data_IF_547115731844
#
_entry.id   IF_547115731844
#
_cell.length_a   1.000
_cell.length_b   1.000
_cell.length_c   1.000
_cell.angle_alpha   90.00
_cell.angle_beta   90.00
_cell.angle_gamma   90.00
#
_symmetry.space_group_name_H-M   'P 1'
#
loop_
_entity.id
_entity.type
_entity.pdbx_description
1 polymer ?
#
# COMPACT_ATOMS: atom_id res chain seq x y z
N UNK A 1 -9.38 -21.37 -59.83
CA UNK A 1 -9.80 -22.19 -59.84
C UNK A 1 -10.17 -22.81 -58.60
N UNK A 2 -11.38 -23.15 -58.27
CA UNK A 2 -12.32 -22.34 -57.34
C UNK A 2 -12.42 -22.76 -55.85
N UNK A 3 -13.06 -22.08 -55.45
CA UNK A 3 -14.27 -21.98 -53.75
C UNK A 3 -14.80 -23.18 -53.63
N UNK A 4 -15.58 -23.73 -52.45
CA UNK A 4 -16.24 -22.33 -51.78
C UNK A 4 -16.35 -22.67 -50.43
N UNK A 5 -16.47 -21.83 -49.86
CA UNK A 5 -17.56 -21.65 -48.32
C UNK A 5 -19.29 -22.04 -48.77
N UNK A 6 -19.55 -22.39 -47.39
CA UNK A 6 -20.56 -21.72 -46.74
C UNK A 6 -20.44 -22.24 -44.94
N UNK A 7 -20.90 -21.39 -44.60
CA UNK A 7 -22.26 -20.83 -43.89
C UNK A 7 -22.66 -21.96 -42.44
N UNK A 8 -23.31 -21.71 -41.70
CA UNK A 8 -24.28 -20.41 -41.05
C UNK A 8 -24.73 -20.33 -39.81
N UNK A 9 -24.55 -19.47 -38.85
CA UNK A 9 -25.71 -18.83 -37.51
C UNK A 9 -26.37 -19.61 -37.35
N UNK A 10 -26.70 -19.42 -35.98
CA UNK A 10 -28.01 -19.18 -35.15
C UNK A 10 -27.76 -18.95 -33.80
N UNK A 11 -28.38 -17.25 -33.98
CA UNK A 11 -28.62 -16.33 -33.29
C UNK A 11 -29.98 -17.13 -32.17
N UNK A 12 -30.21 -16.75 -31.01
CA UNK A 12 -31.20 -16.76 -30.24
C UNK A 12 -31.36 -16.28 -29.56
N UNK A 13 -32.71 -14.99 -28.97
CA UNK A 13 -33.02 -14.12 -28.62
C UNK A 13 -34.34 -14.92 -27.63
N UNK A 14 -34.46 -14.71 -26.43
CA UNK A 14 -34.99 -15.24 -25.87
C UNK A 14 -35.74 -13.71 -24.33
N UNK A 15 -36.87 -13.63 -24.61
CA UNK A 15 -38.04 -12.97 -24.40
C UNK A 15 -38.40 -12.73 -22.89
N UNK A 16 -38.48 -11.60 -22.06
CA UNK A 16 -39.49 -11.45 -21.20
C UNK A 16 -40.52 -12.00 -21.10
N UNK A 17 -40.92 -12.20 -19.92
CA UNK A 17 -42.26 -12.29 -19.87
C UNK A 17 -42.99 -11.81 -18.08
N UNK A 18 -43.39 -11.00 -18.34
CA UNK A 18 -44.36 -10.50 -16.73
C UNK A 18 -45.13 -11.23 -16.60
N UNK A 19 -45.62 -11.48 -15.46
CA UNK A 19 -47.28 -11.98 -14.91
C UNK A 19 -47.54 -11.24 -13.78
N UNK A 20 -48.85 -10.76 -14.18
CA UNK A 20 -49.66 -9.83 -13.54
C UNK A 20 -50.39 -10.37 -12.44
N UNK A 21 -50.94 -9.29 -11.30
CA UNK A 21 -52.00 -9.58 -10.45
C UNK A 21 -52.90 -11.03 -10.74
N UNK A 22 -53.48 -11.37 -9.60
CA UNK A 22 -54.70 -11.66 -8.88
C UNK A 22 -54.98 -11.28 -7.85
N UNK A 23 -56.53 -10.83 -7.53
CA UNK A 23 -57.20 -10.13 -6.46
C UNK A 23 -58.32 -11.06 -6.81
N UNK A 24 -58.85 -11.88 -5.27
CA UNK A 24 -59.77 -12.55 -5.08
C UNK A 24 -60.64 -11.92 -3.90
N UNK A 25 -61.66 -11.07 -3.99
CA UNK A 25 -62.24 -11.01 -2.95
C UNK A 25 -63.83 -12.17 -2.87
N UNK A 26 -64.52 -12.42 -1.97
CA UNK A 26 -65.25 -13.20 -1.45
C UNK A 26 -65.78 -12.85 0.03
N UNK A 27 -66.56 -12.02 -0.23
CA UNK A 27 -67.84 -11.76 1.21
C UNK A 27 -68.74 -12.53 1.20
N UNK A 28 -68.95 -13.15 2.26
CA UNK A 28 -71.02 -13.61 2.57
C UNK A 28 -70.91 -13.53 4.14
N UNK A 29 -71.65 -12.43 4.53
CA UNK A 29 -72.99 -12.54 5.05
C UNK A 29 -72.83 -13.28 6.55
N UNK A 30 -73.10 -12.65 7.81
CA UNK A 30 -74.05 -12.69 8.64
C UNK A 30 -74.70 -14.02 8.87
N UNK A 31 -74.65 -14.57 10.60
CA UNK A 31 -75.36 -13.73 11.15
C UNK A 31 -75.17 -14.02 12.99
N UNK A 32 -76.26 -12.99 13.62
CA UNK A 32 -75.90 -12.53 14.97
C UNK A 32 -76.25 -13.26 15.73
N UNK A 33 -75.61 -13.90 17.15
CA UNK A 33 -76.19 -13.80 18.10
C UNK A 33 -75.89 -13.33 18.99
N UNK A 34 -76.53 -12.88 20.35
CA UNK A 34 -76.14 -12.46 21.13
C UNK A 34 -75.83 -12.98 22.65
N UNK A 35 -75.08 -12.13 22.98
CA UNK A 35 -73.67 -12.49 24.44
C UNK A 35 -74.30 -13.19 25.57
N UNK A 36 -73.67 -14.56 26.42
CA UNK A 36 -73.81 -14.71 27.31
C UNK A 36 -72.92 -14.26 28.28
N UNK A 37 -73.54 -14.14 29.28
CA UNK A 37 -72.59 -13.03 30.40
C UNK A 37 -71.33 -13.93 31.28
N UNK A 38 -70.35 -13.48 30.84
CA UNK A 38 -69.24 -14.16 31.70
C UNK A 38 -69.15 -13.76 33.46
N UNK A 39 -68.99 -14.68 34.35
CA UNK A 39 -68.64 -13.83 35.57
C UNK A 39 -67.01 -13.26 35.80
N UNK A 40 -67.55 -12.55 37.05
CA UNK A 40 -66.29 -11.59 37.37
C UNK A 40 -65.07 -12.38 37.87
N UNK A 41 -63.75 -12.00 36.95
CA UNK A 41 -63.13 -12.48 36.77
C UNK A 41 -61.83 -11.73 37.93
N UNK A 42 -61.14 -12.40 39.08
CA UNK A 42 -60.57 -11.92 40.30
C UNK A 42 -59.32 -11.35 39.47
N UNK A 43 -58.61 -10.00 40.21
CA UNK A 43 -57.36 -9.56 40.07
C UNK A 43 -56.26 -10.77 40.46
N UNK A 44 -55.74 -11.15 38.81
CA UNK A 44 -54.77 -11.82 39.09
C UNK A 44 -53.62 -10.37 39.30
N UNK A 45 -52.86 -10.42 40.38
CA UNK A 45 -51.80 -9.56 40.34
C UNK A 45 -50.48 -9.91 40.12
N UNK A 46 -50.34 -8.93 38.60
CA UNK A 46 -49.10 -9.23 37.49
C UNK A 46 -47.76 -9.36 38.19
N UNK A 47 -46.96 -10.51 38.13
CA UNK A 47 -45.54 -10.83 38.54
C UNK A 47 -44.57 -9.67 38.50
N UNK A 48 -44.20 -8.79 39.50
CA UNK A 48 -43.20 -8.05 39.35
C UNK A 48 -42.58 -8.32 38.24
N UNK A 49 -42.16 -6.99 36.89
CA UNK A 49 -40.77 -7.40 36.17
C UNK A 49 -39.84 -6.87 36.86
N UNK A 50 -38.70 -8.15 36.43
CA UNK A 50 -37.87 -8.00 37.21
C UNK A 50 -36.96 -6.72 36.55
N UNK A 51 -36.23 -6.04 37.04
CA UNK A 51 -35.43 -5.09 35.91
C UNK A 51 -34.55 -5.75 34.95
N UNK A 52 -34.52 -5.33 34.02
CA UNK A 52 -34.14 -5.80 32.82
C UNK A 52 -32.55 -5.79 33.57
N UNK A 53 -31.23 -6.56 33.14
CA UNK A 53 -30.25 -6.48 32.84
C UNK A 53 -29.64 -5.17 32.30
N UNK A 54 -28.72 -4.07 33.40
CA UNK A 54 -28.40 -2.81 33.19
C UNK A 54 -27.59 -2.98 31.50
N UNK A 55 -27.48 -2.52 30.53
CA UNK A 55 -27.13 -3.12 29.54
C UNK A 55 -25.59 -2.44 29.75
N UNK A 56 -24.25 -3.22 29.85
CA UNK A 56 -23.63 -3.14 30.00
C UNK A 56 -23.07 -1.66 28.59
N UNK A 57 -22.42 -0.66 29.08
CA UNK A 57 -21.92 0.59 28.44
C UNK A 57 -21.59 0.07 27.20
N UNK A 58 -21.75 0.72 26.36
CA UNK A 58 -21.20 0.34 24.34
C UNK A 58 -19.90 0.31 24.90
N UNK A 59 -18.83 -0.13 24.58
CA UNK A 59 -17.55 0.09 24.51
C UNK A 59 -17.36 1.00 23.66
N UNK A 60 -16.37 1.78 23.83
CA UNK A 60 -16.06 2.81 22.98
C UNK A 60 -15.25 2.06 22.01
N UNK A 61 -15.48 2.23 20.54
CA UNK A 61 -14.21 1.69 19.46
C UNK A 61 -13.19 2.77 18.73
N UNK A 62 -12.40 2.45 17.45
CA UNK A 62 -11.30 2.70 16.77
C UNK A 62 -11.76 2.18 15.55
N UNK A 63 -12.22 2.47 14.59
CA UNK A 63 -12.10 1.89 13.04
C UNK A 63 -10.12 2.16 12.68
N UNK A 64 -9.51 1.30 12.12
CA UNK A 64 -8.33 1.55 11.58
C UNK A 64 -8.57 0.78 10.65
N UNK A 65 -8.46 1.96 9.23
CA UNK A 65 -8.24 1.32 7.94
C UNK A 65 -6.97 1.27 7.00
N UNK A 66 -6.65 -0.09 6.81
CA UNK A 66 -5.16 0.40 6.25
C UNK A 66 -5.89 -0.59 4.75
N UNK A 67 -4.35 -1.16 4.33
CA UNK A 67 -4.25 -2.54 3.19
C UNK A 67 -3.40 -3.49 3.96
N UNK A 68 -3.10 -3.41 5.41
CA UNK A 68 -1.58 -4.50 6.02
C UNK A 68 -3.14 -6.02 6.02
N UNK A 69 -2.62 -6.91 5.17
CA UNK A 69 -3.41 -8.19 5.20
C UNK A 69 -2.66 -9.30 4.91
N UNK A 70 -1.61 -8.93 4.20
CA UNK A 70 -0.32 -9.16 3.99
C UNK A 70 0.85 -10.18 5.27
N UNK A 71 1.57 -11.19 5.05
CA UNK A 71 2.18 -11.60 6.03
C UNK A 71 3.21 -10.71 6.19
N UNK A 72 3.88 -10.52 7.41
CA UNK A 72 4.74 -9.79 8.06
C UNK A 72 3.86 -8.26 8.50
N UNK A 73 2.85 -7.69 7.50
CA UNK A 73 1.94 -6.85 7.48
C UNK A 73 0.99 -7.06 8.56
N UNK A 74 -0.08 -8.14 8.35
CA UNK A 74 -1.12 -8.17 9.66
C UNK A 74 0.06 -8.52 10.88
N UNK A 75 0.47 -9.37 10.56
CA UNK A 75 1.16 -9.62 11.95
C UNK A 75 1.65 -8.57 13.23
N UNK A 76 2.18 -7.34 12.24
CA UNK A 76 2.92 -6.10 12.82
C UNK A 76 1.63 -5.63 13.26
N UNK A 77 0.41 -5.42 12.46
CA UNK A 77 -0.91 -4.90 12.90
C UNK A 77 -1.18 -5.04 14.15
N UNK A 78 -1.64 -6.69 13.83
CA UNK A 78 -2.12 -7.03 15.25
C UNK A 78 -1.32 -6.58 16.38
N UNK A 79 -0.18 -6.66 16.35
CA UNK A 79 0.91 -6.70 17.48
C UNK A 79 0.87 -5.35 18.13
N UNK A 80 0.81 -4.03 17.19
CA UNK A 80 0.53 -2.84 17.74
C UNK A 80 -1.07 -2.85 18.42
N UNK A 81 -2.30 -3.47 17.70
CA UNK A 81 -3.34 -3.46 18.17
C UNK A 81 -3.67 -4.28 19.33
N UNK A 82 -2.44 -5.18 19.92
CA UNK A 82 -3.11 -5.77 21.00
C UNK A 82 -2.24 -5.03 22.16
N UNK A 83 -1.13 -4.38 21.75
CA UNK A 83 -0.79 -3.03 22.81
C UNK A 83 -1.30 -1.79 23.39
N UNK A 84 -2.50 -1.41 22.29
CA UNK A 84 -2.74 -0.57 21.90
C UNK A 84 -4.58 -0.73 22.73
N UNK A 85 -4.92 -2.19 22.39
CA UNK A 85 -5.89 -2.70 23.58
C UNK A 85 -5.64 -3.21 25.35
N UNK A 86 -3.92 -3.52 25.40
CA UNK A 86 -3.36 -3.62 26.66
C UNK A 86 -3.98 -2.20 27.70
N UNK A 87 -3.46 -1.12 26.84
CA UNK A 87 -3.19 0.00 27.20
C UNK A 87 -4.86 0.73 27.48
N UNK A 88 -5.84 0.45 26.73
CA UNK A 88 -6.69 0.97 26.38
C UNK A 88 -8.09 -0.24 26.51
N UNK A 89 -7.96 -0.77 27.45
CA UNK A 89 -8.96 -1.83 27.62
C UNK A 89 -10.51 -1.91 27.23
N UNK A 90 -11.01 -0.47 27.58
CA UNK A 90 -12.18 -0.25 27.30
C UNK A 90 -12.87 0.30 25.87
N UNK A 91 -11.86 0.80 24.90
CA UNK A 91 -11.83 0.57 23.44
C UNK A 91 -11.56 -0.67 22.59
N UNK A 92 -12.34 -1.02 21.98
CA UNK A 92 -12.51 -2.20 20.94
C UNK A 92 -11.85 -1.27 19.50
N UNK A 93 -10.84 -2.14 19.14
CA UNK A 93 -10.25 -2.23 17.30
C UNK A 93 -11.20 -2.54 16.84
N UNK A 94 -11.44 -2.11 15.32
CA UNK A 94 -12.12 -2.51 14.21
C UNK A 94 -11.05 -2.48 13.19
N UNK A 95 -9.95 -3.42 12.80
CA UNK A 95 -9.30 -3.37 12.16
C UNK A 95 -9.94 -3.47 10.69
N UNK A 96 -10.17 -2.54 9.78
CA UNK A 96 -11.10 -2.14 8.58
C UNK A 96 -9.82 -2.78 7.08
N UNK A 97 -9.04 -3.08 7.60
CA UNK A 97 -8.06 -3.47 6.47
C UNK A 97 -8.64 -4.20 4.94
N UNK A 98 -8.32 -3.61 4.01
CA UNK A 98 -8.91 -4.11 2.51
C UNK A 98 -7.51 -4.49 1.63
N UNK A 99 -7.81 -5.42 1.24
CA UNK A 99 -6.82 -6.64 0.65
C UNK A 99 -6.51 -5.87 -0.94
N UNK A 100 -5.47 -5.90 -1.33
CA UNK A 100 -4.89 -6.18 -2.88
C UNK A 100 -4.21 -5.09 -3.11
N UNK A 101 -3.38 -5.07 -4.02
CA UNK A 101 -2.97 -3.89 -5.02
C UNK A 101 -2.10 -2.78 -4.62
N UNK A 102 -1.26 -3.74 -3.11
CA UNK A 102 -0.47 -2.62 -2.17
C UNK A 102 -0.88 -1.56 -1.63
N UNK A 103 -2.50 -1.22 -1.73
CA UNK A 103 -3.18 -0.46 -1.35
C UNK A 103 -4.27 0.26 -2.18
N UNK A 104 -4.38 0.08 -3.43
CA UNK A 104 -4.92 0.31 -4.27
C UNK A 104 -6.44 -0.22 -4.50
N UNK A 105 -6.84 -1.20 -4.33
CA UNK A 105 -8.20 -1.32 -3.99
C UNK A 105 -8.44 -1.05 -2.71
N UNK A 106 -7.67 -0.53 -1.20
CA UNK A 106 -7.94 0.52 -0.22
C UNK A 106 -8.11 1.43 -0.49
N UNK A 107 -7.46 2.75 -1.08
CA UNK A 107 -7.53 3.67 -1.71
C UNK A 107 -8.81 3.85 -2.44
N UNK A 108 -9.24 2.84 -3.08
CA UNK A 108 -10.49 2.99 -4.18
C UNK A 108 -11.36 3.17 -2.90
N UNK A 109 -11.87 2.20 -2.11
CA UNK A 109 -12.84 2.14 -0.91
C UNK A 109 -13.02 3.33 -0.10
N UNK A 110 -11.11 3.69 0.33
CA UNK A 110 -11.38 5.16 1.21
C UNK A 110 -11.80 6.24 0.73
N UNK A 111 -11.30 6.60 -0.67
CA UNK A 111 -12.11 7.60 -1.47
C UNK A 111 -13.30 8.03 -1.48
N UNK A 112 -13.60 6.57 -1.56
CA UNK A 112 -15.15 6.61 -2.22
C UNK A 112 -15.86 6.87 -0.37
N UNK A 113 -15.28 5.88 0.93
CA UNK A 113 -15.70 7.07 2.31
C UNK A 113 -15.82 7.95 2.16
N UNK A 114 -14.80 8.67 1.85
CA UNK A 114 -14.50 10.21 2.31
C UNK A 114 -15.48 11.12 1.45
N UNK A 115 -15.81 10.68 0.07
CA UNK A 115 -16.69 11.58 -0.63
C UNK A 115 -17.74 11.67 -0.25
N UNK A 116 -18.26 9.99 0.25
CA UNK A 116 -19.82 10.42 1.02
C UNK A 116 -19.91 10.64 2.52
N UNK A 117 -19.06 11.13 3.36
CA UNK A 117 -18.84 11.82 4.34
C UNK A 117 -18.80 10.60 5.55
N UNK A 118 -18.55 9.48 5.31
CA UNK A 118 -18.19 8.63 6.33
C UNK A 118 -16.98 7.91 6.29
N UNK A 119 -16.08 8.81 6.61
CA UNK A 119 -14.56 8.47 6.94
C UNK A 119 -15.06 7.37 8.47
N UNK A 120 -13.25 6.16 7.87
CA UNK A 120 -13.02 5.57 9.01
C UNK A 120 -12.65 6.38 10.30
N UNK A 121 -12.16 5.76 11.34
CA UNK A 121 -11.75 6.98 12.29
C UNK A 121 -10.17 7.07 12.51
N UNK A 122 -9.73 6.22 11.92
CA UNK A 122 -8.15 6.67 11.43
C UNK A 122 -8.11 5.74 10.12
N UNK A 123 -6.76 6.23 9.03
CA UNK A 123 -6.40 5.56 7.83
C UNK A 123 -5.03 6.03 7.76
N UNK A 124 -4.39 5.00 6.61
CA UNK A 124 -3.26 4.90 6.45
C UNK A 124 -3.44 5.72 5.18
N UNK A 125 -2.00 6.16 5.16
CA UNK A 125 -1.60 7.14 3.73
C UNK A 125 -0.11 7.12 3.83
N UNK A 126 0.89 6.69 2.88
CA UNK A 126 2.07 7.06 2.70
C UNK A 126 2.29 8.94 3.00
N UNK A 127 3.51 8.99 3.89
CA UNK A 127 3.47 10.53 4.39
C UNK A 127 4.52 11.17 2.74
N UNK A 128 4.24 12.19 2.90
CA UNK A 128 4.48 13.23 1.35
C UNK A 128 2.70 13.36 0.73
N UNK A 129 3.01 13.87 -0.22
CA UNK A 129 1.97 14.25 -1.00
C UNK A 129 1.33 13.54 -1.56
N UNK A 130 0.97 12.16 -1.17
CA UNK A 130 -0.09 11.16 -1.20
C UNK A 130 -1.12 12.06 -0.36
N UNK A 131 -1.18 12.84 0.87
CA UNK A 131 -2.48 13.49 1.79
C UNK A 131 -2.31 14.27 0.70
N UNK A 132 -2.08 15.23 0.08
CA UNK A 132 -2.21 16.22 -0.51
C UNK A 132 -3.49 16.76 -0.95
N UNK A 133 -3.74 15.87 -1.31
CA UNK A 133 -5.28 15.90 -1.97
C UNK A 133 -6.45 15.87 -0.81
N UNK A 134 -5.82 15.13 -0.04
CA UNK A 134 -7.09 15.33 1.42
C UNK A 134 -7.36 16.65 2.05
N UNK A 135 -5.62 17.23 2.27
CA UNK A 135 -5.94 18.43 3.32
C UNK A 135 -6.44 19.29 2.13
N UNK A 136 -6.25 19.34 1.24
CA UNK A 136 -6.31 20.42 0.38
C UNK A 136 -8.42 20.18 0.17
N UNK A 137 -8.62 19.26 0.11
CA UNK A 137 -10.36 18.95 0.75
C UNK A 137 -11.05 19.09 1.62
N UNK A 138 -10.40 19.80 2.23
CA UNK A 138 -10.57 19.48 4.09
C UNK A 138 -10.89 18.22 4.90
N UNK A 139 -10.46 17.53 4.69
CA UNK A 139 -10.82 16.17 4.55
C UNK A 139 -10.13 15.38 6.24
N UNK A 140 -8.76 16.31 6.24
CA UNK A 140 -8.57 15.51 7.72
C UNK A 140 -7.98 16.73 8.67
N UNK A 141 -7.51 16.56 9.78
CA UNK A 141 -7.57 17.43 11.16
C UNK A 141 -5.98 17.76 11.03
N UNK A 142 -5.59 18.38 11.68
CA UNK A 142 -4.42 19.31 12.10
C UNK A 142 -4.22 18.64 13.44
N UNK A 143 -2.73 18.09 13.25
CA UNK A 143 -2.55 17.10 14.13
C UNK A 143 -1.19 17.64 14.84
N UNK A 144 -0.82 19.07 14.76
CA UNK A 144 0.09 19.96 15.26
C UNK A 144 0.39 19.76 16.48
N UNK A 145 -0.88 19.98 17.45
CA UNK A 145 -0.85 19.94 18.73
C UNK A 145 -0.74 18.80 19.18
N UNK A 146 -0.90 17.82 18.81
CA UNK A 146 -0.49 16.35 19.08
C UNK A 146 0.84 16.13 19.08
N UNK A 147 1.38 16.10 18.20
CA UNK A 147 2.87 16.15 17.77
C UNK A 147 3.67 17.33 18.97
N UNK A 148 2.92 18.35 19.63
CA UNK A 148 3.92 19.20 20.56
C UNK A 148 3.46 18.51 22.14
N UNK A 149 2.18 18.06 21.88
CA UNK A 149 1.56 17.38 23.56
C UNK A 149 2.47 16.10 23.70
N UNK A 150 2.92 15.90 22.50
CA UNK A 150 3.61 14.23 22.71
C UNK A 150 4.90 14.31 22.49
N UNK A 151 5.62 15.54 22.49
CA UNK A 151 7.10 16.27 22.13
C UNK A 151 7.99 15.18 20.66
N UNK A 152 6.98 15.00 19.50
CA UNK A 152 7.73 14.19 18.90
C UNK A 152 8.49 14.78 17.70
N UNK A 153 8.19 16.06 17.37
CA UNK A 153 9.18 16.89 16.59
C UNK A 153 10.61 16.62 16.57
N UNK A 154 10.67 16.82 17.77
CA UNK A 154 12.52 16.07 18.10
C UNK A 154 12.67 14.69 17.96
N UNK A 155 11.65 14.16 17.89
CA UNK A 155 12.05 12.33 17.66
C UNK A 155 11.75 11.83 16.09
N UNK A 156 11.56 12.31 15.35
CA UNK A 156 11.59 12.11 14.12
C UNK A 156 12.68 12.77 13.12
N UNK A 157 13.62 12.12 11.82
CA UNK A 157 14.11 12.84 11.14
C UNK A 157 13.45 14.02 10.45
N UNK A 158 14.59 15.11 10.16
CA UNK A 158 14.15 16.45 9.65
C UNK A 158 13.19 16.17 8.12
N UNK A 159 14.39 15.05 7.76
CA UNK A 159 12.96 15.08 5.93
C UNK A 159 11.64 14.27 6.19
N UNK A 160 11.35 13.34 7.28
CA UNK A 160 10.10 12.90 7.30
C UNK A 160 9.65 13.58 8.44
N UNK A 161 9.94 14.58 9.02
CA UNK A 161 9.05 15.25 9.73
C UNK A 161 8.58 16.55 8.35
N UNK A 162 9.42 17.06 7.45
CA UNK A 162 8.97 18.28 6.59
C UNK A 162 8.52 17.32 5.51
N UNK A 163 8.36 16.19 5.14
CA UNK A 163 7.59 15.32 3.87
C UNK A 163 5.79 15.46 5.11
N UNK A 164 5.56 15.17 6.16
CA UNK A 164 4.17 15.59 7.11
C UNK A 164 3.68 16.83 7.38
N UNK A 165 4.85 18.12 6.79
CA UNK A 165 4.18 18.80 6.90
C UNK A 165 3.72 19.84 6.10
N UNK A 166 2.78 20.34 5.57
CA UNK A 166 2.11 20.89 4.60
C UNK A 166 1.69 22.25 5.39
N UNK A 167 1.82 23.68 4.63
CA UNK A 167 2.10 24.98 5.08
C UNK A 167 1.85 25.03 6.69
N UNK A 168 2.83 24.44 7.47
CA UNK A 168 3.20 24.64 8.72
C UNK A 168 2.57 24.02 9.50
N UNK A 169 1.92 22.73 9.16
CA UNK A 169 1.09 22.06 9.73
C UNK A 169 1.25 20.81 9.95
N UNK A 170 0.72 19.70 10.65
CA UNK A 170 0.99 17.94 10.63
C UNK A 170 -0.11 17.69 10.30
N UNK A 171 -0.38 16.75 9.65
CA UNK A 171 -1.10 15.59 8.78
C UNK A 171 -1.82 14.27 9.41
N UNK A 172 -0.16 13.84 9.27
CA UNK A 172 -0.16 12.51 9.90
C UNK A 172 0.91 12.04 10.80
N UNK A 173 0.98 10.83 11.40
CA UNK A 173 1.84 9.97 11.85
C UNK A 173 2.61 9.28 11.67
N UNK A 174 3.65 9.37 11.12
CA UNK A 174 4.70 8.16 10.38
C UNK A 174 4.75 6.97 11.80
N UNK A 175 4.72 5.49 11.05
CA UNK A 175 4.97 4.48 11.59
C UNK A 175 6.72 3.90 11.63
N UNK A 176 6.96 4.06 10.13
CA UNK A 176 7.91 3.60 9.70
C UNK A 176 8.70 4.38 8.99
N UNK A 177 9.91 3.81 8.78
CA UNK A 177 10.60 3.74 7.35
C UNK A 177 10.97 2.67 6.81
N UNK A 178 10.42 2.28 5.21
CA UNK A 178 10.85 2.01 3.75
C UNK A 178 11.99 2.41 3.16
N UNK A 179 12.62 1.55 2.07
CA UNK A 179 13.23 1.64 1.25
C UNK A 179 13.27 0.96 0.09
N UNK A 180 12.64 1.84 -0.83
CA UNK A 180 12.16 0.84 -1.92
C UNK A 180 13.39 0.82 -3.01
N UNK A 181 14.58 1.24 -3.34
CA UNK A 181 15.49 1.06 -4.33
C UNK A 181 15.89 -0.45 -3.93
N UNK A 182 15.75 -1.45 -3.88
CA UNK A 182 16.30 -2.56 -3.61
C UNK A 182 16.23 -4.12 -4.76
N UNK A 183 17.33 -4.72 -4.70
CA UNK A 183 17.05 -5.48 -5.80
C UNK A 183 17.46 -6.71 -4.73
N UNK A 184 16.68 -7.87 -5.48
CA UNK A 184 16.70 -9.54 -3.88
C UNK A 184 17.02 -10.41 -5.27
N UNK A 185 17.69 -10.95 -4.56
CA UNK A 185 17.89 -12.59 -5.21
C UNK A 185 18.36 -13.66 -4.02
N UNK A 186 18.52 -14.84 -4.63
CA UNK A 186 19.54 -16.20 -4.00
C UNK A 186 20.83 -16.39 -4.08
N UNK A 187 21.45 -16.23 -3.19
CA UNK A 187 23.01 -16.69 -3.39
C UNK A 187 23.14 -18.05 -3.99
N UNK A 188 22.17 -19.25 -3.86
CA UNK A 188 22.28 -20.25 -4.44
C UNK A 188 22.32 -20.14 -6.13
N UNK A 189 21.41 -19.42 -6.47
CA UNK A 189 20.58 -19.72 -7.76
C UNK A 189 21.97 -18.69 -8.20
N UNK A 190 22.09 -17.22 -8.19
CA UNK A 190 23.31 -16.94 -8.50
C UNK A 190 24.96 -17.62 -9.08
N UNK A 191 24.97 -18.75 -7.64
CA UNK A 191 26.12 -19.65 -7.76
C UNK A 191 25.65 -20.73 -9.19
N UNK A 192 24.54 -21.28 -9.04
CA UNK A 192 24.01 -22.11 -9.69
C UNK A 192 24.51 -21.49 -10.99
N UNK A 193 24.45 -20.25 -11.35
CA UNK A 193 24.25 -19.94 -12.93
C UNK A 193 26.02 -19.42 -13.34
N UNK A 194 26.80 -19.50 -12.14
CA UNK A 194 28.50 -18.91 -12.58
C UNK A 194 27.88 -17.27 -12.39
N UNK A 195 27.31 -16.30 -11.87
CA UNK A 195 27.06 -14.52 -11.71
C UNK A 195 27.19 -14.48 -10.59
N UNK A 196 28.54 -14.12 -10.51
CA UNK A 196 29.94 -13.76 -9.44
C UNK A 196 29.08 -12.58 -8.04
N UNK A 197 28.14 -11.61 -8.47
CA UNK A 197 27.71 -11.22 -7.38
C UNK A 197 26.22 -10.26 -8.40
N UNK A 198 25.14 -9.42 -7.74
CA UNK A 198 24.16 -8.93 -8.23
C UNK A 198 24.64 -7.40 -8.99
N UNK A 199 23.77 -6.67 -9.96
CA UNK A 199 24.57 -6.18 -11.22
C UNK A 199 24.74 -4.77 -10.12
N UNK A 200 25.58 -3.91 -10.27
CA UNK A 200 26.04 -2.72 -9.68
C UNK A 200 25.22 -1.41 -10.70
N UNK A 201 24.98 -1.88 -11.93
CA UNK A 201 24.58 -0.74 -12.84
C UNK A 201 23.37 -1.42 -13.58
N UNK A 202 22.20 -0.79 -14.47
CA UNK A 202 21.21 -1.71 -15.22
C UNK A 202 22.13 -1.96 -16.26
N UNK A 203 23.37 -1.38 -16.90
CA UNK A 203 23.85 -2.13 -18.01
C UNK A 203 24.80 -3.86 -17.80
N UNK A 204 24.97 -3.92 -16.56
CA UNK A 204 25.61 -4.77 -15.57
C UNK A 204 24.34 -6.24 -16.03
N UNK A 205 23.16 -5.54 -15.57
CA UNK A 205 21.87 -6.27 -15.31
C UNK A 205 21.69 -6.85 -16.66
N UNK A 206 21.69 -5.98 -17.53
CA UNK A 206 21.41 -6.54 -19.23
C UNK A 206 22.43 -7.43 -19.57
N UNK A 207 23.43 -7.28 -19.25
CA UNK A 207 24.70 -8.13 -19.33
C UNK A 207 24.62 -9.67 -19.03
N UNK A 208 23.95 -9.24 -17.62
CA UNK A 208 23.14 -11.03 -16.82
C UNK A 208 22.32 -11.58 -17.33
N UNK A 209 21.45 -10.30 -17.38
CA UNK A 209 19.92 -10.98 -18.21
C UNK A 209 20.50 -11.75 -19.83
N UNK A 210 21.02 -11.19 -20.49
CA UNK A 210 21.54 -12.22 -21.72
C UNK A 210 22.19 -13.59 -20.63
N UNK A 211 23.20 -13.74 -20.45
CA UNK A 211 23.55 -15.12 -19.32
C UNK A 211 22.32 -16.36 -19.15
N UNK A 212 21.64 -15.32 -18.02
CA UNK A 212 20.31 -16.03 -17.30
C UNK A 212 19.48 -16.85 -18.59
N UNK A 213 19.12 -15.89 -19.32
CA UNK A 213 18.42 -15.77 -20.67
C UNK A 213 18.60 -17.32 -21.41
N UNK A 214 19.90 -17.31 -21.44
CA UNK A 214 20.79 -18.13 -22.11
C UNK A 214 20.82 -19.88 -21.43
N UNK A 215 20.36 -19.70 -20.11
CA UNK A 215 20.36 -20.56 -19.22
C UNK A 215 18.45 -20.98 -19.13
N UNK A 216 17.44 -20.88 -19.85
CA UNK A 216 16.34 -20.63 -19.44
C UNK A 216 15.63 -19.89 -18.32
N UNK A 217 15.77 -19.06 -18.10
CA UNK A 217 15.38 -18.46 -16.57
C UNK A 217 15.00 -17.05 -17.01
N UNK A 218 14.09 -16.60 -16.10
CA UNK A 218 13.78 -15.00 -16.46
C UNK A 218 14.83 -14.43 -15.42
N UNK A 219 14.61 -13.01 -16.05
CA UNK A 219 16.32 -11.70 -15.60
C UNK A 219 15.68 -11.60 -13.86
N UNK A 220 14.42 -11.38 -14.35
CA UNK A 220 13.55 -10.31 -13.29
C UNK A 220 12.25 -10.47 -13.37
N UNK A 221 11.53 -11.31 -12.40
CA UNK A 221 10.20 -11.65 -11.75
C UNK A 221 9.58 -9.97 -11.54
N UNK A 222 8.16 -9.96 -12.05
CA UNK A 222 7.39 -8.94 -11.80
C UNK A 222 6.24 -8.57 -11.46
N UNK A 223 5.37 -8.04 -10.85
CA UNK A 223 4.35 -8.24 -9.98
C UNK A 223 2.81 -7.32 -11.18
N UNK A 224 1.94 -6.89 -10.94
CA UNK A 224 0.72 -5.94 -10.92
C UNK A 224 1.82 -4.24 -11.55
N UNK A 225 0.55 -3.91 -11.84
CA UNK A 225 1.05 -2.18 -12.56
C UNK A 225 1.99 -1.69 -11.16
N UNK A 226 1.63 -1.40 -10.31
CA UNK A 226 2.05 -0.78 -8.82
C UNK A 226 3.71 -1.03 -9.49
N UNK A 227 4.39 -2.46 -8.71
CA UNK A 227 5.14 -2.97 -9.18
C UNK A 227 6.73 -2.27 -10.37
N UNK A 228 5.88 -2.43 -11.44
CA UNK A 228 6.29 -1.28 -12.81
C UNK A 228 6.09 -0.47 -12.29
N UNK A 229 5.45 0.67 -11.81
CA UNK A 229 5.79 1.87 -11.59
C UNK A 229 7.05 1.89 -10.59
N UNK A 230 6.75 1.06 -9.61
CA UNK A 230 8.57 0.78 -8.38
C UNK A 230 9.39 0.71 -9.63
N UNK A 231 9.05 0.03 -10.30
CA UNK A 231 10.56 -0.37 -11.07
C UNK A 231 11.10 0.35 -11.91
N UNK A 232 9.98 1.13 -12.52
CA UNK A 232 10.48 2.68 -13.45
C UNK A 232 11.22 3.53 -12.36
N UNK A 233 10.66 4.12 -11.24
CA UNK A 233 11.29 4.57 -10.23
C UNK A 233 12.67 4.48 -9.91
N UNK A 234 12.90 3.31 -9.71
CA UNK A 234 14.31 2.72 -9.48
C UNK A 234 15.25 2.47 -10.70
N UNK A 235 14.50 2.22 -11.67
CA UNK A 235 15.65 2.51 -13.06
C UNK A 235 15.99 3.92 -13.36
N UNK A 236 15.02 4.56 -13.50
CA UNK A 236 14.90 6.63 -13.73
C UNK A 236 16.39 6.95 -12.49
N UNK A 237 16.34 6.36 -11.32
CA UNK A 237 17.01 6.79 -9.85
C UNK A 237 18.42 5.96 -10.43
N UNK A 238 18.45 4.86 -10.79
CA UNK A 238 19.69 4.67 -11.13
C UNK A 238 20.51 4.86 -12.25
N UNK A 239 19.82 5.53 -13.10
CA UNK A 239 20.30 5.91 -14.03
C UNK A 239 20.81 7.37 -14.10
N UNK A 240 20.05 8.09 -13.55
CA UNK A 240 19.78 9.70 -13.64
C UNK A 240 20.77 10.20 -12.38
N UNK A 241 20.83 9.54 -11.52
CA UNK A 241 21.16 9.38 -10.02
C UNK A 241 20.21 10.50 -9.09
N UNK A 242 20.51 10.84 -8.04
CA UNK A 242 19.70 11.35 -6.64
C UNK A 242 19.34 13.11 -6.81
N UNK A 243 20.47 13.18 -7.21
CA UNK A 243 19.82 15.08 -7.95
C UNK A 243 18.91 15.16 -8.94
N UNK A 244 19.32 14.55 -10.00
CA UNK A 244 18.34 14.53 -11.34
C UNK A 244 16.92 14.01 -10.98
N UNK A 245 16.96 12.83 -10.68
CA UNK A 245 15.69 11.79 -10.82
C UNK A 245 14.69 13.13 -9.45
N UNK A 246 15.33 13.83 -8.14
CA UNK A 246 14.96 14.89 -7.38
C UNK A 246 14.08 16.11 -8.44
N UNK A 247 15.15 16.28 -9.46
CA UNK A 247 14.55 17.36 -10.48
C UNK A 247 13.63 17.24 -11.27
N UNK A 248 12.78 15.78 -11.46
CA UNK A 248 11.95 15.74 -12.46
C UNK A 248 10.59 16.18 -11.20
N UNK A 249 10.79 16.47 -9.94
CA UNK A 249 9.60 16.18 -9.01
C UNK A 249 9.76 18.25 -8.55
N UNK A 250 10.83 18.50 -8.87
CA UNK A 250 10.83 19.76 -8.69
C UNK A 250 11.04 20.81 -9.80
N UNK A 251 10.65 19.91 -10.49
CA UNK A 251 11.14 20.79 -12.21
C UNK A 251 12.34 21.29 -12.30
N UNK A 252 13.64 20.66 -11.97
CA UNK A 252 14.76 21.50 -12.30
C UNK A 252 15.57 20.41 -13.93
N UNK A 253 15.06 19.05 -13.50
CA UNK A 253 15.20 17.91 -14.69
C UNK A 253 13.69 17.68 -15.64
N UNK A 254 13.96 18.08 -16.80
CA UNK A 254 13.12 17.93 -17.97
C UNK A 254 12.91 16.81 -18.33
N UNK A 255 11.57 15.72 -18.10
CA UNK A 255 11.04 15.13 -18.61
C UNK A 255 10.99 14.22 -20.07
N UNK A 256 11.55 15.63 -20.79
CA UNK A 256 11.67 15.42 -22.44
C UNK A 256 13.02 15.43 -22.71
N UNK A 257 14.35 15.65 -21.55
CA UNK A 257 15.13 15.50 -21.74
C UNK A 257 16.09 14.13 -22.35
N UNK A 258 17.42 14.21 -22.89
CA UNK A 258 17.76 13.62 -23.60
C UNK A 258 18.35 12.50 -22.81
N UNK A 259 18.52 12.59 -21.19
CA UNK A 259 19.12 11.62 -20.19
C UNK A 259 17.69 10.97 -19.91
N UNK A 260 16.57 11.43 -19.57
CA UNK A 260 15.56 10.63 -19.45
C UNK A 260 14.68 9.99 -20.46
N UNK A 261 15.28 10.19 -21.38
CA UNK A 261 14.66 9.49 -22.79
C UNK A 261 15.69 7.94 -22.88
N UNK A 262 16.85 8.65 -22.53
CA UNK A 262 18.09 7.53 -21.97
C UNK A 262 17.72 6.20 -20.86
N UNK A 263 17.33 6.84 -19.69
CA UNK A 263 16.65 6.11 -19.08
C UNK A 263 16.10 5.48 -19.23
N UNK A 264 14.47 5.93 -19.68
CA UNK A 264 13.30 5.10 -20.45
C UNK A 264 13.94 3.91 -21.28
N UNK A 265 15.03 4.40 -22.44
CA UNK A 265 15.45 2.93 -22.97
C UNK A 265 15.75 2.50 -22.06
N UNK A 266 16.96 2.45 -20.94
CA UNK A 266 17.37 1.25 -20.22
C UNK A 266 15.82 0.61 -19.61
N UNK A 267 14.68 1.22 -19.31
CA UNK A 267 13.62 0.35 -18.43
C UNK A 267 13.03 -0.09 -19.84
N UNK A 268 13.26 0.57 -20.72
CA UNK A 268 12.64 -0.62 -21.94
C UNK A 268 13.00 -1.93 -21.70
N UNK A 269 14.07 -2.15 -22.26
CA UNK A 269 15.41 -3.34 -22.16
C UNK A 269 15.36 -4.20 -20.63
N UNK A 270 15.28 -3.35 -19.89
CA UNK A 270 14.76 -4.21 -18.41
C UNK A 270 12.90 -5.42 -18.33
N UNK A 271 12.22 -4.09 -18.70
CA UNK A 271 11.12 -4.93 -19.34
C UNK A 271 11.31 -6.04 -20.28
N UNK A 272 12.02 -6.26 -21.08
CA UNK A 272 12.27 -7.56 -22.25
C UNK A 272 13.19 -8.23 -21.19
N UNK A 273 13.88 -8.02 -20.66
CA UNK A 273 14.63 -8.91 -19.42
C UNK A 273 13.42 -9.71 -18.42
N UNK A 274 12.28 -8.97 -18.32
CA UNK A 274 11.58 -9.89 -17.16
C UNK A 274 10.17 -10.19 -17.70
N UNK A 275 9.50 -11.06 -16.78
CA UNK A 275 7.97 -11.76 -17.17
C UNK A 275 6.91 -10.85 -17.41
N UNK A 276 6.85 -9.79 -18.12
CA UNK A 276 6.00 -8.62 -17.92
C UNK A 276 4.61 -9.27 -18.54
N UNK A 277 4.90 -10.15 -19.77
CA UNK A 277 3.88 -10.98 -20.38
C UNK A 277 3.21 -11.75 -19.47
N UNK A 278 3.59 -12.36 -18.26
CA UNK A 278 3.02 -13.18 -17.91
C UNK A 278 3.46 -12.38 -15.96
N UNK A 279 3.26 -11.27 -16.24
CA UNK A 279 3.73 -10.48 -14.93
C UNK A 279 2.68 -11.32 -13.40
N UNK A 280 2.79 -12.04 -12.07
CA UNK A 280 2.30 -12.25 -11.31
C UNK A 280 1.09 -10.93 -10.72
N UNK A 281 0.32 -11.90 -10.31
CA UNK A 281 -1.14 -11.34 -9.55
C UNK A 281 -1.02 -10.11 -8.68
N UNK A 282 -0.11 -10.88 -7.89
CA UNK A 282 0.94 -9.66 -6.52
C UNK A 282 2.42 -9.67 -6.09
N UNK A 283 2.96 -9.30 -5.75
CA UNK A 283 4.36 -8.88 -5.59
C UNK A 283 5.23 -9.90 -4.61
N UNK A 284 4.20 -11.28 -3.71
CA UNK A 284 4.80 -12.24 -3.17
C UNK A 284 4.79 -13.51 -4.17
N UNK A 285 4.03 -13.69 -5.37
CA UNK A 285 4.36 -14.58 -5.99
C UNK A 285 5.50 -14.45 -7.11
N UNK A 286 5.99 -13.07 -7.36
CA UNK A 286 7.02 -12.47 -8.01
C UNK A 286 8.48 -12.65 -6.98
N UNK A 287 8.14 -12.40 -5.97
CA UNK A 287 9.57 -13.05 -4.91
C UNK A 287 9.78 -14.30 -4.68
N UNK A 288 8.25 -15.22 -4.83
CA UNK A 288 8.38 -16.83 -4.49
C UNK A 288 9.16 -17.39 -6.27
N UNK A 289 9.18 -16.94 -7.35
CA UNK A 289 9.72 -17.47 -8.12
C UNK A 289 11.70 -17.18 -8.60
N UNK A 290 11.58 -15.86 -7.57
CA UNK A 290 13.04 -16.06 -7.61
C UNK A 290 13.67 -16.87 -6.50
N UNK A 291 12.91 -17.28 -4.89
CA UNK A 291 13.17 -18.68 -4.56
C UNK A 291 13.44 -19.65 -4.52
N UNK A 292 12.23 -20.12 -5.98
CA UNK A 292 12.44 -20.84 -6.48
C UNK A 292 13.54 -21.71 -7.63
N UNK A 293 14.11 -20.07 -7.97
CA UNK A 293 15.23 -19.84 -9.25
C UNK A 293 14.45 -20.27 -10.59
N UNK A 294 12.92 -19.85 -10.79
CA UNK A 294 12.57 -20.11 -11.68
C UNK A 294 13.07 -18.27 -12.31
N UNK A 295 13.23 -17.30 -11.47
CA UNK A 295 13.74 -15.89 -12.07
C UNK A 295 14.47 -16.01 -11.07
N UNK A 296 16.01 -15.04 -11.38
CA UNK A 296 17.07 -14.83 -10.87
C UNK A 296 16.91 -13.44 -9.66
N UNK A 297 16.07 -12.29 -9.93
CA UNK A 297 16.57 -10.89 -9.60
C UNK A 297 14.39 -10.56 -9.33
N UNK A 298 13.85 -10.00 -8.22
CA UNK A 298 12.91 -9.04 -8.32
C UNK A 298 13.24 -7.30 -7.88
N UNK A 299 12.37 -6.69 -8.16
CA UNK A 299 12.95 -4.92 -7.32
C UNK A 299 11.31 -4.99 -6.71
N UNK A 300 11.81 -4.57 -5.52
CA UNK A 300 10.61 -4.58 -4.48
C UNK A 300 11.57 -3.60 -3.25
N UNK A 301 10.94 -3.26 -2.54
CA UNK A 301 11.11 -2.17 -1.09
C UNK A 301 11.39 -3.74 0.03
N UNK A 302 11.87 -3.17 1.26
CA UNK A 302 12.35 -3.93 2.19
C UNK A 302 11.15 -4.84 2.81
N UNK A 303 9.85 -4.23 2.56
CA UNK A 303 9.00 -5.15 3.51
C UNK A 303 8.95 -6.62 2.67
N UNK A 304 9.53 -6.79 1.63
CA UNK A 304 9.57 -8.61 1.26
C UNK A 304 10.73 -8.97 2.33
N UNK A 305 11.88 -8.51 2.90
CA UNK A 305 12.34 -9.77 4.44
C UNK A 305 11.25 -9.65 5.32
N UNK A 306 10.36 -8.64 5.32
CA UNK A 306 8.92 -9.31 6.15
C UNK A 306 8.65 -10.20 6.43
N UNK A 307 8.17 -10.59 4.95
CA UNK A 307 7.40 -11.55 4.01
C UNK A 307 8.61 -12.34 3.86
N UNK A 308 9.74 -12.71 3.56
CA UNK A 308 10.94 -13.89 3.14
C UNK A 308 11.17 -14.14 4.83
N UNK A 309 11.33 -13.65 6.00
CA UNK A 309 11.98 -13.77 7.14
C UNK A 309 10.33 -14.12 8.08
N UNK A 310 9.37 -13.55 8.06
CA UNK A 310 8.08 -13.95 8.75
C UNK A 310 7.23 -14.98 8.10
N UNK A 311 6.74 -14.85 6.90
CA UNK A 311 5.89 -16.47 6.05
C UNK A 311 6.98 -17.28 6.04
N UNK A 312 8.02 -17.05 5.31
CA UNK A 312 8.69 -18.29 4.24
C UNK A 312 9.98 -18.77 5.31
N UNK A 313 9.67 -18.14 6.70
CA UNK A 313 11.12 -18.34 7.49
C UNK A 313 12.51 -18.47 6.84
N UNK A 314 13.03 -17.82 6.28
CA UNK A 314 14.45 -17.79 5.61
C UNK A 314 15.21 -16.70 6.60
N UNK A 315 16.42 -17.38 6.09
CA UNK A 315 17.22 -16.51 6.57
C UNK A 315 18.15 -15.55 6.15
N UNK A 316 18.29 -13.98 6.03
CA UNK A 316 18.98 -13.27 5.46
C UNK A 316 20.50 -13.59 5.43
N UNK A 317 20.92 -13.25 3.58
CA UNK A 317 22.71 -13.52 3.51
C UNK A 317 22.65 -15.19 3.23
N UNK A 318 21.40 -16.31 3.92
CA UNK A 318 21.66 -17.33 3.63
C UNK A 318 21.23 -18.05 2.43
N UNK A 319 19.80 -17.79 2.89
CA UNK A 319 18.74 -18.30 1.75
C UNK A 319 18.20 -16.92 0.55
N UNK A 320 18.58 -15.95 0.97
CA UNK A 320 18.33 -14.98 0.00
C UNK A 320 19.34 -13.79 0.91
N UNK A 321 19.01 -12.61 -0.36
CA UNK A 321 20.07 -11.77 0.07
C UNK A 321 19.72 -10.25 -1.24
N UNK A 322 19.98 -9.26 -0.35
CA UNK A 322 19.66 -7.84 -1.18
C UNK A 322 20.66 -6.69 -1.22
N UNK A 323 20.92 -5.64 -1.89
CA UNK A 323 21.41 -5.00 -2.17
C UNK A 323 20.62 -3.90 -3.02
N UNK A 324 21.01 -2.78 -3.09
CA UNK A 324 20.92 -1.26 -3.70
C UNK A 324 20.54 -1.82 -5.22
N UNK A 325 19.62 -1.17 -5.49
CA UNK A 325 18.91 -1.86 -6.93
C UNK A 325 20.60 -0.84 -8.06
N UNK A 326 20.40 -1.83 -9.30
CA UNK A 326 21.36 -1.02 -10.08
C UNK A 326 21.61 0.84 -10.31
N UNK A 327 22.71 1.09 -9.91
CA UNK A 327 22.97 2.42 -10.28
C UNK A 327 22.26 3.18 -8.53
N UNK A 328 22.26 2.69 -7.95
CA UNK A 328 21.88 3.32 -6.97
C UNK A 328 22.25 3.11 -5.70
N UNK A 329 23.92 2.55 -5.44
CA UNK A 329 24.43 2.55 -4.34
C UNK A 329 24.78 3.98 -3.49
N UNK A 330 24.71 3.78 -2.19
CA UNK A 330 24.59 5.34 -1.42
C UNK A 330 23.58 5.97 -1.19
N UNK A 331 22.25 5.83 -2.14
CA UNK A 331 21.36 6.12 -2.47
C UNK A 331 19.89 5.80 -1.62
N UNK A 332 19.29 5.83 -0.45
CA UNK A 332 18.12 5.46 0.16
C UNK A 332 16.63 6.23 -0.53
N UNK A 333 15.74 5.23 -1.37
CA UNK A 333 15.05 6.00 -1.88
C UNK A 333 13.87 5.43 -1.07
N UNK A 334 13.36 6.51 0.31
CA UNK A 334 12.53 6.31 1.28
C UNK A 334 11.10 6.32 0.42
N UNK A 335 10.15 5.52 1.61
CA UNK A 335 8.77 5.72 1.56
C UNK A 335 8.55 5.83 3.12
N UNK A 336 7.49 6.29 3.87
CA UNK A 336 6.68 6.01 5.17
C UNK A 336 5.28 6.08 5.30
N UNK A 337 4.56 4.60 6.17
CA UNK A 337 3.71 4.62 6.00
C UNK A 337 3.26 5.72 7.00
N UNK A 338 1.75 6.12 7.50
CA UNK A 338 1.43 7.12 8.57
C UNK A 338 -0.27 6.87 8.83
N UNK A 339 -0.71 7.15 9.66
CA UNK A 339 -2.04 7.03 9.79
C UNK A 339 -2.27 8.66 10.12
N UNK A 340 -3.44 9.00 9.93
CA UNK A 340 -4.32 10.41 9.73
C UNK A 340 -5.79 10.07 10.37
N UNK A 341 -5.69 11.68 11.00
CA UNK A 341 -7.20 11.64 11.86
C UNK A 341 -8.05 12.44 11.06
N UNK A 342 -9.24 11.32 9.87
CA UNK A 342 -10.30 12.22 9.59
C UNK A 342 -10.68 13.29 10.13
N UNK A 343 -11.48 14.46 9.49
CA UNK A 343 -12.75 14.99 10.08
C UNK A 343 -13.83 14.52 9.75
N UNK A 344 -14.92 14.03 10.77
CA UNK A 344 -15.82 13.80 10.85
C UNK A 344 -15.45 12.10 11.18
N UNK A 345 -14.35 11.66 11.97
CA UNK A 345 -14.04 10.41 12.77
C UNK A 345 -15.24 10.38 13.71
N UNK A 346 -16.03 9.29 14.16
CA UNK A 346 -16.60 8.93 14.75
C UNK A 346 -16.54 8.78 16.39
N UNK A 347 -15.81 8.01 16.60
CA UNK A 347 -14.72 7.92 17.22
C UNK A 347 -13.10 8.67 17.52
N UNK A 348 -13.22 10.21 17.49
CA UNK A 348 -12.14 10.93 17.47
C UNK A 348 -11.50 10.75 18.52
N UNK A 349 -11.76 10.61 19.28
CA UNK A 349 -11.01 10.76 20.87
C UNK A 349 -10.02 9.06 20.86
N UNK A 350 -10.54 8.04 20.46
CA UNK A 350 -10.07 7.01 20.20
C UNK A 350 -9.17 6.59 19.64
N UNK A 351 -9.66 7.49 18.34
CA UNK A 351 -8.93 7.43 17.17
C UNK A 351 -7.36 8.02 17.47
N UNK A 352 -7.48 9.57 18.22
CA UNK A 352 -6.38 9.96 18.46
C UNK A 352 -5.42 8.95 19.26
N UNK A 353 -5.89 8.59 20.57
CA UNK A 353 -5.05 7.46 21.32
C UNK A 353 -4.66 6.24 20.26
N UNK A 354 -5.37 5.83 19.11
CA UNK A 354 -4.40 5.15 17.96
C UNK A 354 -3.38 5.50 17.81
N UNK A 355 -3.78 7.04 16.82
CA UNK A 355 -2.47 7.90 16.97
C UNK A 355 -1.26 8.06 17.69
N UNK A 356 -1.56 7.80 19.03
CA UNK A 356 -0.46 7.97 19.69
C UNK A 356 0.09 6.95 20.26
N UNK A 357 -0.48 5.20 19.55
CA UNK A 357 0.04 4.38 19.90
C UNK A 357 0.98 4.49 18.78
N UNK A 358 0.99 4.34 17.12
CA UNK A 358 1.86 4.56 16.26
C UNK A 358 2.62 5.76 16.24
N UNK A 359 2.83 6.51 16.70
CA UNK A 359 3.53 7.19 17.20
C UNK A 359 4.63 6.87 18.36
N UNK A 360 4.17 5.58 19.04
CA UNK A 360 5.21 5.24 20.27
C UNK A 360 6.05 4.86 19.47
N UNK A 361 7.43 4.62 20.50
CA UNK A 361 8.48 4.21 20.62
C UNK A 361 8.00 2.56 20.46
N UNK A 362 7.22 2.00 21.67
CA UNK A 362 6.67 0.76 21.98
C UNK A 362 5.89 0.22 21.01
N UNK A 363 5.03 0.69 20.29
CA UNK A 363 3.80 0.26 18.73
C UNK A 363 5.06 0.11 17.71
N UNK A 364 5.65 0.88 17.42
CA UNK A 364 6.67 1.03 16.19
C UNK A 364 7.82 -0.04 16.55
N UNK A 365 8.15 -0.56 17.32
CA UNK A 365 9.28 -1.22 18.03
C UNK A 365 8.66 -2.74 17.71
N UNK A 366 7.08 -2.95 18.23
CA UNK A 366 6.30 -4.18 17.73
C UNK A 366 6.14 -4.37 16.60
N UNK A 367 5.64 -3.29 15.55
CA UNK A 367 5.31 -3.34 14.10
C UNK A 367 6.55 -3.44 13.41
N UNK A 368 7.55 -2.87 13.06
CA UNK A 368 8.50 -2.83 12.39
C UNK A 368 9.15 -3.96 12.09
N UNK A 369 9.76 -4.43 12.99
CA UNK A 369 10.72 -6.11 12.93
C UNK A 369 9.79 -6.94 12.55
N UNK A 370 8.12 -6.92 12.54
CA UNK A 370 7.65 -8.12 11.64
C UNK A 370 7.03 -7.42 9.94
N UNK A 371 6.75 -5.77 9.56
CA UNK A 371 6.62 -5.67 8.46
C UNK A 371 8.24 -5.22 7.79
N UNK A 372 9.03 -5.88 7.97
CA UNK A 372 10.60 -5.43 7.28
C UNK A 372 10.94 -4.20 7.07
N UNK A 373 10.65 -3.20 8.27
CA UNK A 373 10.81 -1.97 8.10
C UNK A 373 11.57 -1.18 9.33
N UNK A 374 12.05 -0.15 8.81
CA UNK A 374 12.79 0.75 10.13
C UNK A 374 12.06 1.49 10.65
N UNK A 375 12.12 1.78 11.99
CA UNK A 375 11.07 3.02 12.94
C UNK A 375 11.62 4.38 12.36
N UNK A 376 10.10 5.18 12.50
CA UNK A 376 10.27 6.69 12.42
C UNK A 376 11.05 7.29 13.38
N UNK A 377 11.06 6.56 14.31
CA UNK A 377 11.46 7.30 15.52
C UNK A 377 13.13 7.51 15.63
N UNK A 378 13.44 7.97 15.97
CA UNK A 378 14.97 7.87 16.17
C UNK A 378 15.89 7.59 17.55
N UNK A 379 14.89 7.59 18.69
CA UNK A 379 15.14 6.90 19.62
C UNK A 379 14.19 5.44 20.22
N UNK A 380 13.89 5.20 18.84
CA UNK A 380 13.15 3.56 19.02
C UNK A 380 14.42 2.63 19.53
N UNK A 381 14.00 1.17 20.00
CA UNK A 381 15.14 0.27 20.36
C UNK A 381 15.69 -0.17 19.43
N UNK A 382 17.23 0.07 18.69
CA UNK A 382 18.26 -0.45 17.78
C UNK A 382 18.15 -2.29 18.14
N UNK A 383 18.16 -2.61 18.81
CA UNK A 383 18.12 -4.14 19.36
C UNK A 383 17.08 -4.81 18.54
N UNK A 384 16.24 -4.23 18.20
CA UNK A 384 15.33 -5.07 18.30
C UNK A 384 15.29 -5.41 16.15
N UNK A 385 16.20 -4.61 15.74
CA UNK A 385 16.15 -4.39 14.02
C UNK A 385 17.24 -5.39 13.77
N UNK A 386 17.56 -6.48 13.57
CA UNK A 386 18.41 -7.30 13.18
C UNK A 386 18.33 -7.84 11.36
N UNK A 387 19.06 -8.47 11.51
CA UNK A 387 19.39 -9.01 10.18
C UNK A 387 19.73 -7.76 8.60
N UNK A 388 18.94 -8.04 7.75
CA UNK A 388 18.92 -6.76 7.17
C UNK A 388 17.99 -5.81 7.65
N UNK A 389 17.28 -5.64 8.61
CA UNK A 389 16.81 -3.96 9.36
C UNK A 389 18.01 -3.64 9.84
N UNK A 390 18.75 -3.85 10.06
CA UNK A 390 20.07 -3.52 11.51
C UNK A 390 20.83 -2.87 10.07
N UNK A 391 21.18 -3.87 8.91
CA UNK A 391 21.48 -2.74 7.49
C UNK A 391 21.10 -1.24 7.37
N UNK A 392 19.80 -1.59 7.00
CA UNK A 392 18.67 -0.60 6.37
C UNK A 392 18.80 -0.13 7.45
N UNK A 393 19.03 0.18 8.84
CA UNK A 393 18.72 1.47 10.01
C UNK A 393 20.47 2.19 9.99
N UNK A 394 21.42 1.39 9.74
CA UNK A 394 22.41 1.87 9.41
C UNK A 394 22.37 2.39 8.49
N UNK A 395 21.93 2.39 7.49
CA UNK A 395 22.07 3.37 5.93
C UNK A 395 21.20 4.71 5.92
N UNK A 396 20.17 4.25 6.42
CA UNK A 396 19.28 5.52 6.76
C UNK A 396 19.79 6.38 7.66
N UNK A 397 20.59 6.31 9.09
CA UNK A 397 21.40 6.83 9.63
C UNK A 397 22.67 7.23 9.06
N UNK A 398 23.39 6.90 8.70
CA UNK A 398 24.64 7.29 7.58
C UNK A 398 24.48 8.47 6.87
N UNK A 399 25.23 9.65 7.27
CA UNK A 399 25.09 11.04 7.09
C UNK A 399 26.02 11.50 5.31
N UNK A 400 26.32 10.13 4.99
CA UNK A 400 26.71 9.58 3.52
C UNK A 400 26.02 9.84 2.75
N UNK A 401 24.56 8.74 2.64
CA UNK A 401 23.47 8.25 2.23
C UNK A 401 22.74 9.18 1.96
N UNK A 402 22.34 9.35 0.44
CA UNK A 402 21.67 10.51 0.03
C UNK A 402 20.29 10.26 0.06
N UNK A 403 19.47 10.88 0.63
CA UNK A 403 17.99 10.52 0.75
C UNK A 403 17.05 11.11 -0.11
N UNK A 404 16.24 10.64 -0.64
CA UNK A 404 15.58 10.80 -1.55
C UNK A 404 13.95 10.21 -1.63
N UNK A 405 12.92 10.83 -2.00
CA UNK A 405 11.37 10.05 -1.87
C UNK A 405 10.96 9.32 -2.67
N UNK A 406 10.09 8.40 -2.75
CA UNK A 406 9.60 7.85 -4.14
C UNK A 406 8.25 8.23 -4.51
N UNK A 407 8.39 7.73 -5.25
CA UNK A 407 7.10 8.65 -6.45
C UNK A 407 6.42 7.23 -6.55
N UNK A 408 6.65 6.08 -6.54
CA UNK A 408 5.62 4.84 -6.80
C UNK A 408 4.82 4.97 -5.36
N UNK A 409 5.59 5.70 -4.61
CA UNK A 409 4.44 5.13 -2.67
C UNK A 409 4.49 6.94 -2.24
N UNK A 410 4.02 7.51 -3.56
CA UNK A 410 3.89 8.83 -2.66
C UNK A 410 4.17 10.40 -2.16
N UNK A 411 5.71 10.23 -2.10
CA UNK A 411 6.52 10.87 -1.23
C UNK A 411 6.57 12.20 -1.68
N UNK A 412 6.56 12.16 -3.35
CA UNK A 412 6.94 13.15 -4.21
C UNK A 412 6.32 13.75 -5.17
N UNK A 413 5.06 12.83 -4.99
CA UNK A 413 3.46 12.73 -5.91
C UNK A 413 2.36 12.20 -5.53
N UNK A 414 1.30 13.48 -6.02
CA UNK A 414 0.22 13.88 -4.99
C UNK A 414 -0.69 12.55 -6.13
N UNK A 415 -1.82 12.17 -5.59
CA UNK A 415 -2.38 11.60 -6.27
C UNK A 415 -3.40 11.23 -7.52
N UNK A 416 -3.23 12.59 -8.03
CA UNK A 416 -3.85 12.94 -9.25
C UNK A 416 -2.55 13.22 -10.37
N UNK A 417 -1.40 13.28 -9.85
CA UNK A 417 -0.07 13.37 -10.86
C UNK A 417 0.60 11.77 -10.74
N UNK A 418 0.03 11.01 -9.50
CA UNK A 418 0.73 9.28 -9.67
C UNK A 418 -0.64 8.48 -10.65
N UNK A 419 -1.94 8.97 -10.80
CA UNK A 419 -2.65 8.21 -11.80
C UNK A 419 -2.83 8.84 -12.97
N UNK A 420 -2.30 10.14 -13.66
CA UNK A 420 -2.02 10.30 -15.22
C UNK A 420 -0.97 9.54 -15.13
N UNK A 421 0.13 9.27 -14.44
CA UNK A 421 1.28 8.43 -14.92
C UNK A 421 1.53 7.20 -14.94
N UNK A 422 0.36 6.68 -13.95
CA UNK A 422 0.27 5.56 -14.23
C UNK A 422 -0.84 4.71 -15.29
N UNK A 423 -1.56 5.68 -15.76
CA UNK A 423 -2.13 5.69 -17.21
C UNK A 423 -1.05 5.69 -18.38
N UNK A 424 -0.39 6.34 -18.25
CA UNK A 424 0.95 7.11 -19.03
C UNK A 424 2.07 5.47 -19.07
N UNK A 425 2.41 5.08 -18.22
CA UNK A 425 3.02 3.78 -17.55
C UNK A 425 2.30 2.52 -18.63
N UNK A 426 0.71 2.58 -18.40
CA UNK A 426 0.16 1.23 -19.06
C UNK A 426 0.54 1.67 -20.41
N UNK A 427 0.16 2.66 -21.06
CA UNK A 427 0.41 2.77 -22.41
C UNK A 427 1.52 2.14 -22.64
N UNK A 428 2.80 3.18 -22.18
CA UNK A 428 3.90 2.83 -22.27
C UNK A 428 4.31 1.35 -22.16
N UNK A 429 4.07 0.38 -21.41
CA UNK A 429 4.36 -1.31 -21.18
C UNK A 429 3.60 -1.58 -22.37
N UNK A 430 2.71 -1.54 -22.79
CA UNK A 430 2.17 -2.38 -24.49
C UNK A 430 2.97 -1.54 -25.28
N UNK A 431 3.20 -0.56 -25.76
CA UNK A 431 3.79 0.53 -27.02
C UNK A 431 4.82 0.61 -27.12
N UNK A 432 5.61 0.35 -25.77
CA UNK A 432 7.22 1.14 -25.75
C UNK A 432 7.64 2.21 -26.28
N UNK A 433 6.66 3.03 -26.69
CA UNK A 433 6.70 4.39 -26.97
C UNK A 433 7.29 5.68 -25.66
N UNK A 434 8.62 5.72 -25.74
CA UNK A 434 9.53 6.27 -24.54
C UNK A 434 8.79 7.85 -24.85
N UNK A 435 8.94 8.56 -26.58
CA UNK A 435 8.90 9.76 -26.40
C UNK A 435 7.07 10.14 -26.21
N UNK A 436 6.26 9.19 -26.64
CA UNK A 436 4.97 9.30 -26.07
C UNK A 436 4.48 9.47 -24.09
N UNK A 437 5.34 8.61 -23.76
CA UNK A 437 5.18 8.38 -22.45
C UNK A 437 5.66 9.89 -21.77
N UNK A 438 7.00 10.07 -22.51
CA UNK A 438 7.58 11.62 -21.36
C UNK A 438 6.70 12.47 -21.72
N UNK A 439 5.91 12.50 -22.80
CA UNK A 439 5.56 13.74 -23.28
C UNK A 439 3.70 13.91 -22.13
N UNK A 440 3.45 12.51 -21.93
CA UNK A 440 2.36 12.39 -21.14
C UNK A 440 2.47 12.84 -19.68
N UNK A 441 3.52 12.28 -19.29
CA UNK A 441 4.03 12.26 -17.88
C UNK A 441 4.26 13.96 -17.82
N UNK A 442 4.88 14.73 -18.86
CA UNK A 442 5.36 16.14 -18.68
C UNK A 442 4.45 17.12 -18.58
N UNK A 443 3.10 16.48 -19.84
CA UNK A 443 2.00 17.57 -19.25
C UNK A 443 0.93 17.16 -18.34
N UNK A 444 1.08 16.27 -17.93
CA UNK A 444 0.72 15.66 -16.43
C UNK A 444 1.07 16.37 -15.11
N UNK A 445 2.59 16.55 -15.24
CA UNK A 445 3.22 17.26 -13.94
C UNK A 445 3.07 18.80 -14.40
N UNK A 446 2.71 18.91 -15.46
CA UNK A 446 2.38 20.43 -15.93
C UNK A 446 1.04 20.53 -14.93
N UNK A 447 0.27 20.21 -15.33
CA UNK A 447 -1.54 20.19 -14.54
C UNK A 447 -1.70 20.24 -13.09
N UNK A 448 -1.10 18.97 -12.49
CA UNK A 448 -1.24 18.50 -10.87
C UNK A 448 -0.18 19.46 -10.50
N UNK A 449 0.93 20.49 -10.52
CA UNK A 449 1.73 21.31 -9.71
C UNK A 449 0.43 22.28 -8.99
#
# INVERSE_FOLDING_TARGET
MPRPLPSQIAASLATALMGMMCVASVAACSKSKEPAKEPPKEAMKEPAKEPAPAKEPAKDQVEVFSWWTGAGEEEGLNAMIADFKSKNPTIDVVNAAVAGGAGTNAKAVLNTRLQAGNPPDSYQRHAGLELADDIKADKVEDLTKLYETQGWKDKLPKGLLDAITIDGKIYSVPVNIHRANLIWFTPKTLKALGIAGPPKTWKEFLTQAKTIKGKGKTALAIGPAWTQKHLLETVLLGELGPEKYTGLWNGTTDWKGAEVAAALKTFNQVLEASDIKTAAADWQPAADRVLDGAAVYTVMGDWQDGYLKGAKKLKFQTDYDVTASPGSAGVYDFLSDSFTLPKGAKHRDAAEKWLIECGSTQGQDLFNPQKGSVPARTDADKSKYTGYLAVALKDWQDPATKIVGSLAHGVVANNAFSSELETALGIFVESRDAAGFAAAVAKAYAATR
#
